data_IF_435619125775
#
_entry.id   IF_435619125775
#
_cell.length_a   1.000
_cell.length_b   1.000
_cell.length_c   1.000
_cell.angle_alpha   90.00
_cell.angle_beta   90.00
_cell.angle_gamma   90.00
#
_symmetry.space_group_name_H-M   'P 1'
#
loop_
_entity.id
_entity.type
_entity.pdbx_description
1 polymer ?
#
# COMPACT_ATOMS: atom_id res chain seq x y z
N UNK A 1 -2.76 51.48 -3.17
CA UNK A 1 -3.67 50.20 -2.10
C UNK A 1 -4.26 49.56 -1.92
N UNK A 2 -3.84 48.03 -1.77
CA UNK A 2 -4.44 46.99 -1.96
C UNK A 2 -5.16 47.23 -0.68
N UNK A 3 -6.64 46.23 -0.85
CA UNK A 3 -6.98 46.07 0.15
C UNK A 3 -6.60 44.40 1.20
N UNK A 4 -5.97 44.87 1.92
CA UNK A 4 -5.32 43.50 3.40
C UNK A 4 -6.12 42.51 3.47
N UNK A 5 -7.79 42.56 3.44
CA UNK A 5 -8.84 41.44 3.76
C UNK A 5 -8.47 40.43 2.02
N UNK A 6 -8.54 40.93 1.33
CA UNK A 6 -8.59 40.53 -0.11
C UNK A 6 -6.99 39.51 -0.31
N UNK A 7 -5.94 39.72 0.62
CA UNK A 7 -5.00 38.99 0.23
C UNK A 7 -4.74 37.71 1.50
N UNK A 8 -5.54 38.32 2.78
CA UNK A 8 -5.73 37.27 3.84
C UNK A 8 -6.61 36.20 2.94
N UNK A 9 -7.48 36.32 2.35
CA UNK A 9 -8.66 35.52 1.87
C UNK A 9 -7.43 34.91 0.93
N UNK A 10 -7.09 35.14 -0.40
CA UNK A 10 -6.00 35.04 -1.20
C UNK A 10 -5.20 33.83 -0.83
N UNK A 11 -4.47 34.25 0.17
CA UNK A 11 -3.78 33.20 1.14
C UNK A 11 -4.16 32.44 1.59
N UNK A 12 -5.31 32.73 2.19
CA UNK A 12 -5.67 31.17 2.83
C UNK A 12 -6.50 30.49 1.81
N UNK A 13 -6.59 30.45 0.66
CA UNK A 13 -7.30 29.88 -0.77
C UNK A 13 -6.02 29.01 -0.43
N UNK A 14 -4.56 29.78 -1.09
CA UNK A 14 -3.13 28.91 -1.33
C UNK A 14 -2.94 28.29 -0.22
N UNK A 15 -2.63 28.48 0.53
CA UNK A 15 -2.86 27.37 2.16
C UNK A 15 -3.48 25.85 1.84
N UNK A 16 -5.22 26.47 1.46
CA UNK A 16 -5.98 25.09 1.62
C UNK A 16 -5.91 24.42 0.11
N UNK A 17 -5.53 24.77 -0.89
CA UNK A 17 -5.25 23.95 -1.78
C UNK A 17 -3.99 22.98 -1.85
N UNK A 18 -3.11 24.20 -0.85
CA UNK A 18 -1.77 22.74 -1.18
C UNK A 18 -1.78 21.78 0.12
N UNK A 19 -2.40 22.21 0.89
CA UNK A 19 -3.19 20.89 2.26
C UNK A 19 -4.03 20.05 1.68
N UNK A 20 -5.16 20.31 1.00
CA UNK A 20 -5.73 19.31 0.28
C UNK A 20 -4.96 18.38 -0.75
N UNK A 21 -4.00 18.76 -1.56
CA UNK A 21 -2.79 18.36 -2.42
C UNK A 21 -1.96 17.48 -1.39
N UNK A 22 -1.55 17.62 -0.53
CA UNK A 22 -0.92 16.64 0.98
C UNK A 22 -1.51 15.75 1.06
N UNK A 23 -2.82 15.69 1.31
CA UNK A 23 -3.49 14.48 1.92
C UNK A 23 -4.04 13.78 0.13
N UNK A 24 -3.82 13.97 -0.67
CA UNK A 24 -4.02 12.92 -1.57
C UNK A 24 -2.62 12.54 -2.71
N UNK A 25 -1.91 13.37 -2.28
CA UNK A 25 -0.54 12.72 -2.85
C UNK A 25 -0.08 11.76 -1.71
N UNK A 26 -0.02 12.04 -0.51
CA UNK A 26 0.85 11.39 0.80
C UNK A 26 -0.88 10.74 1.60
N UNK A 27 -0.93 9.29 0.62
CA UNK A 27 -1.85 8.49 1.39
C UNK A 27 -1.65 8.14 3.11
N UNK A 28 -2.38 8.41 3.89
CA UNK A 28 -2.03 8.38 5.59
C UNK A 28 -1.06 7.10 5.80
N UNK A 29 -0.80 6.17 5.00
CA UNK A 29 -0.04 4.93 5.38
C UNK A 29 0.81 5.50 4.06
N UNK A 30 2.11 4.79 4.52
CA UNK A 30 3.23 5.14 3.45
C UNK A 30 3.00 3.44 3.28
N UNK A 31 2.99 3.49 1.69
CA UNK A 31 2.85 2.13 0.71
C UNK A 31 4.02 1.70 0.98
N UNK A 32 4.58 1.06 2.01
CA UNK A 32 5.55 0.23 2.11
C UNK A 32 5.46 -0.98 1.45
N UNK A 33 6.41 -0.93 -0.02
CA UNK A 33 6.39 -1.68 -0.80
C UNK A 33 6.86 -3.15 -0.05
N UNK A 34 6.07 -3.70 0.96
CA UNK A 34 7.06 -4.68 1.82
C UNK A 34 6.16 -5.81 0.83
N UNK A 35 7.74 -6.48 0.24
CA UNK A 35 7.73 -7.69 -0.78
C UNK A 35 7.27 -8.79 0.27
N UNK A 36 6.96 -8.47 1.30
CA UNK A 36 6.18 -9.37 2.58
C UNK A 36 5.20 -10.55 2.42
N UNK A 37 5.08 -11.93 2.44
CA UNK A 37 4.04 -12.43 2.44
C UNK A 37 2.58 -11.41 2.75
N UNK A 38 1.60 -11.36 2.11
CA UNK A 38 0.02 -10.70 2.14
C UNK A 38 -0.69 -12.19 2.72
N UNK A 39 -0.64 -12.10 4.58
CA UNK A 39 -2.10 -13.20 4.22
C UNK A 39 -3.61 -12.63 4.78
N UNK A 40 -4.53 -12.51 4.42
CA UNK A 40 -4.82 -13.85 3.57
C UNK A 40 -5.16 -12.97 2.27
N UNK A 41 -4.52 -14.42 0.98
CA UNK A 41 -4.12 -14.08 -0.25
C UNK A 41 -5.18 -14.68 -1.27
N UNK A 42 -5.22 -14.01 -2.25
CA UNK A 42 -6.68 -14.97 -3.09
C UNK A 42 -5.74 -15.76 -4.11
N UNK A 43 -5.56 -16.76 -4.88
CA UNK A 43 -4.91 -17.26 -5.83
C UNK A 43 -5.72 -18.45 -6.46
N UNK A 44 -6.05 -18.37 -8.08
CA UNK A 44 -7.42 -19.05 -8.88
C UNK A 44 -8.43 -19.72 -8.29
N UNK A 45 -9.12 -18.21 -7.16
CA UNK A 45 -10.51 -18.08 -6.65
C UNK A 45 -10.29 -18.44 -5.50
N UNK A 46 -9.44 -19.26 -4.56
CA UNK A 46 -8.99 -19.96 -3.95
C UNK A 46 -8.38 -19.09 -2.38
N UNK A 47 -8.87 -18.65 -1.18
CA UNK A 47 -8.03 -17.82 -0.02
C UNK A 47 -7.15 -18.58 0.38
N UNK A 48 -6.09 -18.74 0.60
CA UNK A 48 -4.76 -18.84 0.95
C UNK A 48 -4.72 -18.37 2.26
N UNK A 49 -4.17 -18.67 3.79
CA UNK A 49 -4.00 -18.33 5.11
C UNK A 49 -2.29 -18.38 5.07
N UNK A 50 -1.35 -19.45 4.76
CA UNK A 50 -0.18 -19.32 4.82
C UNK A 50 0.47 -19.81 3.27
N UNK A 51 1.50 -20.13 3.38
CA UNK A 51 2.29 -20.21 2.52
C UNK A 51 1.99 -22.24 1.75
N UNK A 52 1.95 -21.84 0.52
CA UNK A 52 1.50 -23.06 -0.40
C UNK A 52 2.50 -23.03 -1.53
N UNK A 53 2.46 -24.63 -1.66
CA UNK A 53 3.05 -25.51 -2.68
C UNK A 53 2.39 -25.84 -4.14
N UNK A 54 1.04 -25.07 -4.43
CA UNK A 54 0.44 -25.35 -5.67
C UNK A 54 1.40 -24.52 -6.31
N UNK A 55 1.50 -25.67 -7.62
CA UNK A 55 2.38 -25.71 -9.00
C UNK A 55 3.63 -25.41 -8.76
N UNK A 56 4.02 -25.61 -7.91
CA UNK A 56 5.54 -24.95 -7.36
C UNK A 56 6.02 -26.12 -6.78
N UNK A 57 8.18 -26.62 -6.90
CA UNK A 57 8.49 -27.56 -5.72
C UNK A 57 8.57 -27.26 -4.67
N UNK A 58 8.55 -25.51 -4.21
CA UNK A 58 8.87 -25.17 -3.09
C UNK A 58 7.94 -24.04 -2.53
N UNK A 59 7.39 -24.47 -1.55
CA UNK A 59 6.47 -23.37 -0.92
C UNK A 59 6.49 -21.62 -1.38
N UNK A 60 5.66 -20.80 -1.33
CA UNK A 60 5.56 -19.63 -1.39
C UNK A 60 4.28 -19.10 -1.27
N UNK A 61 4.45 -17.78 -1.40
CA UNK A 61 3.36 -16.52 -1.28
C UNK A 61 2.58 -15.64 -1.59
N UNK A 62 1.85 -15.23 -2.10
CA UNK A 62 1.74 -13.78 -2.89
C UNK A 62 2.06 -12.67 -2.14
N UNK A 63 2.71 -11.80 -2.58
CA UNK A 63 2.97 -10.19 -2.13
C UNK A 63 1.68 -9.27 -2.18
N UNK A 64 0.81 -10.02 -3.32
CA UNK A 64 -0.51 -8.99 -3.49
C UNK A 64 -1.98 -10.19 -2.58
N UNK A 65 -2.84 -9.19 -2.17
CA UNK A 65 -4.09 -9.83 -1.13
C UNK A 65 -4.52 -10.73 -3.04
N UNK A 66 -4.88 -10.40 -4.17
CA UNK A 66 -5.65 -10.77 -5.07
C UNK A 66 -4.21 -11.16 -6.13
N UNK A 67 -3.88 -12.43 -5.85
CA UNK A 67 -2.56 -13.00 -7.00
C UNK A 67 -2.14 -12.25 -8.28
N UNK A 68 -1.41 -11.07 -8.55
CA UNK A 68 -1.18 -10.70 -9.71
C UNK A 68 0.20 -11.18 -10.49
N UNK A 69 0.36 -12.23 -10.01
CA UNK A 69 1.66 -12.87 -10.60
C UNK A 69 3.22 -12.73 -9.75
N UNK A 70 3.13 -11.66 -9.00
CA UNK A 70 3.86 -11.39 -7.66
C UNK A 70 3.88 -12.36 -6.42
N UNK A 71 4.88 -12.94 -6.36
CA UNK A 71 4.78 -13.74 -5.55
C UNK A 71 6.58 -14.07 -4.85
N UNK A 72 7.09 -14.68 -3.54
CA UNK A 72 8.35 -15.48 -3.08
C UNK A 72 7.91 -16.36 -2.30
N UNK A 73 9.42 -17.04 -2.16
CA UNK A 73 9.58 -18.54 -1.85
C UNK A 73 8.94 -18.22 -0.23
N UNK A 74 9.09 -18.97 0.74
CA UNK A 74 8.69 -18.94 2.13
C UNK A 74 10.21 -19.79 2.14
N UNK A 75 10.80 -18.48 3.17
CA UNK A 75 11.90 -19.46 4.01
C UNK A 75 11.36 -20.04 5.09
N UNK A 76 12.09 -21.39 5.90
CA UNK A 76 11.43 -21.60 7.16
C UNK A 76 11.94 -20.95 7.84
N UNK A 77 12.13 -19.50 8.14
CA UNK A 77 12.03 -18.29 8.75
C UNK A 77 10.68 -18.03 8.89
N UNK A 78 9.93 -19.08 8.98
CA UNK A 78 8.31 -18.85 9.11
C UNK A 78 8.11 -17.97 9.91
N UNK A 79 8.81 -16.94 10.71
CA UNK A 79 7.67 -15.97 12.00
C UNK A 79 9.00 -14.70 11.83
N UNK A 80 8.09 -13.36 11.62
CA UNK A 80 8.67 -12.26 12.17
C UNK A 80 7.88 -12.20 13.35
N UNK A 81 8.32 -11.89 14.31
CA UNK A 81 7.98 -11.81 15.70
C UNK A 81 7.06 -10.51 15.41
#
# INVERSE_FOLDING_TARGET
MGNPVRWLSLALCLHGLKSDLIVRISPPFPVFHNYSCIFPFMYDDIIYYNCISVRSDYAWCSIDKIFQGRWRYCTAEGEHP
#
